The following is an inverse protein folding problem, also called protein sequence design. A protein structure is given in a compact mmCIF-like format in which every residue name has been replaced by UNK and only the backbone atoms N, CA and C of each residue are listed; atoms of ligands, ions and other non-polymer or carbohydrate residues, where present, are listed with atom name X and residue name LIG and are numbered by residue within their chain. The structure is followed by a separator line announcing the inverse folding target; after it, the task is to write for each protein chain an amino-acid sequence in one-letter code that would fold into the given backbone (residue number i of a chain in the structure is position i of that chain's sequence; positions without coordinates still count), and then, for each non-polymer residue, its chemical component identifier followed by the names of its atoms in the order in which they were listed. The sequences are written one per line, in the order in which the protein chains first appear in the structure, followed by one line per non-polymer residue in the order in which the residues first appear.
data_IF_253871782264
#
_entry.id   IF_253871782264
#
_cell.length_a   1.000
_cell.length_b   1.000
_cell.length_c   1.000
_cell.angle_alpha   90.00
_cell.angle_beta   90.00
_cell.angle_gamma   90.00
#
_symmetry.space_group_name_H-M   'P 1'
#
loop_
_entity.id
_entity.type
_entity.pdbx_description
1 polymer ?
#
# COMPACT_ATOMS: atom_id res chain seq x y z
N UNK A 1 13.78 56.41 -7.77
CA UNK A 1 13.13 54.68 -8.02
C UNK A 1 11.80 54.68 -8.47
N UNK A 2 11.76 54.09 -10.28
CA UNK A 2 11.07 54.52 -11.07
C UNK A 2 9.77 53.37 -10.89
N UNK A 3 8.71 53.79 -10.23
CA UNK A 3 7.00 52.94 -10.34
C UNK A 3 6.78 52.27 -11.05
N UNK A 4 7.15 51.12 -11.49
CA UNK A 4 6.65 50.56 -12.63
C UNK A 4 5.05 50.01 -12.10
N UNK A 5 4.19 50.83 -13.11
CA UNK A 5 2.55 50.84 -12.81
C UNK A 5 2.12 49.96 -13.88
N UNK A 6 1.59 48.75 -13.73
CA UNK A 6 1.02 47.70 -14.69
C UNK A 6 -0.07 48.44 -15.15
N UNK A 7 0.23 47.98 -16.54
CA UNK A 7 -0.48 48.81 -17.28
C UNK A 7 -2.15 47.86 -17.53
N UNK A 8 -3.35 48.85 -17.08
CA UNK A 8 -4.67 48.11 -16.84
C UNK A 8 -4.87 47.86 -18.39
N UNK A 9 -5.63 46.46 -18.54
CA UNK A 9 -6.03 45.85 -19.66
C UNK A 9 -6.69 46.50 -20.18
N UNK A 10 -6.49 47.18 -21.57
CA UNK A 10 -7.25 47.89 -22.47
C UNK A 10 -8.53 47.00 -22.58
N UNK A 11 -9.80 47.18 -22.73
CA UNK A 11 -11.01 46.28 -23.39
C UNK A 11 -11.05 46.74 -25.05
N UNK A 12 -10.96 46.04 -25.67
CA UNK A 12 -11.58 46.21 -27.18
C UNK A 12 -12.18 47.38 -27.43
N UNK A 13 -11.89 48.71 -28.07
CA UNK A 13 -12.38 49.99 -28.09
C UNK A 13 -11.75 51.00 -27.37
N UNK A 14 -10.72 50.67 -26.54
CA UNK A 14 -9.86 52.03 -25.83
C UNK A 14 -10.87 51.92 -24.73
N UNK A 15 -12.17 51.57 -24.57
CA UNK A 15 -12.75 52.10 -22.95
C UNK A 15 -11.81 51.22 -21.84
N UNK A 16 -11.82 51.68 -20.40
CA UNK A 16 -10.70 50.85 -19.49
C UNK A 16 -12.07 49.69 -18.94
N UNK A 17 -11.61 48.55 -18.84
CA UNK A 17 -12.31 47.54 -18.52
C UNK A 17 -12.81 47.41 -16.71
N UNK A 18 -13.85 47.32 -16.47
CA UNK A 18 -14.51 48.16 -15.28
C UNK A 18 -14.05 46.52 -14.63
N UNK A 19 -14.39 45.66 -15.68
CA UNK A 19 -13.75 43.98 -14.64
C UNK A 19 -12.28 43.95 -13.74
N UNK A 20 -12.48 44.49 -12.48
CA UNK A 20 -11.42 44.56 -11.75
C UNK A 20 -11.72 43.80 -10.71
N UNK A 21 -11.01 42.34 -10.41
CA UNK A 21 -11.62 41.64 -9.37
C UNK A 21 -11.13 42.43 -8.22
N UNK A 22 -12.34 42.29 -6.97
CA UNK A 22 -12.38 43.17 -5.24
C UNK A 22 -12.58 42.27 -4.51
N UNK A 23 -11.89 42.46 -3.61
CA UNK A 23 -11.99 41.84 -2.36
C UNK A 23 -13.33 41.74 -1.56
N UNK A 24 -14.14 40.69 -1.37
CA UNK A 24 -15.48 40.71 -0.94
C UNK A 24 -15.89 41.50 0.35
N UNK A 25 -14.59 41.53 1.04
CA UNK A 25 -14.46 41.37 2.86
C UNK A 25 -14.11 43.21 2.92
N UNK A 26 -13.57 43.60 1.70
CA UNK A 26 -13.21 44.93 1.85
C UNK A 26 -13.80 46.06 0.77
N UNK A 27 -14.03 45.22 -0.11
CA UNK A 27 -14.50 46.12 -1.37
C UNK A 27 -14.10 46.94 -1.98
N UNK A 28 -12.29 46.59 -2.11
CA UNK A 28 -11.28 47.07 -2.80
C UNK A 28 -10.66 46.33 -3.20
N UNK A 29 -10.18 46.73 -4.63
CA UNK A 29 -9.53 46.19 -6.56
C UNK A 29 -8.28 45.14 -5.45
N UNK A 30 -7.82 44.29 -5.55
CA UNK A 30 -7.25 42.62 -5.44
C UNK A 30 -5.33 44.11 -5.90
N UNK A 31 -5.64 44.65 -6.61
CA UNK A 31 -4.12 45.41 -6.99
C UNK A 31 -3.86 46.23 -5.67
N UNK A 32 -4.67 46.37 -5.14
CA UNK A 32 -4.42 47.59 -3.90
C UNK A 32 -4.39 46.42 -2.59
N UNK A 33 -4.83 45.39 -2.68
CA UNK A 33 -5.02 44.57 -1.54
C UNK A 33 -3.43 43.68 -1.16
N UNK A 34 -2.96 43.87 -1.41
CA UNK A 34 -1.24 43.62 -0.94
C UNK A 34 -1.00 43.76 0.39
N UNK A 35 -1.38 43.37 1.54
CA UNK A 35 -1.29 43.45 2.86
C UNK A 35 0.01 43.75 2.85
N UNK A 36 1.23 43.68 2.18
CA UNK A 36 3.10 43.44 2.29
C UNK A 36 3.54 43.93 1.11
N UNK A 37 4.63 45.36 1.33
CA UNK A 37 5.01 45.76 0.39
C UNK A 37 5.46 44.37 -1.33
N UNK A 38 5.76 45.11 -2.31
CA UNK A 38 5.95 43.69 -3.44
C UNK A 38 7.66 42.90 -2.88
N UNK A 39 8.40 43.48 -1.79
CA UNK A 39 9.19 42.79 -1.52
C UNK A 39 9.03 41.85 -0.50
N UNK A 40 7.72 41.91 0.48
CA UNK A 40 7.66 41.75 1.42
C UNK A 40 6.49 40.27 1.47
N UNK A 41 5.79 40.67 -0.13
CA UNK A 41 5.04 39.33 -0.34
C UNK A 41 5.55 38.32 0.05
N UNK A 42 4.56 37.22 0.55
CA UNK A 42 5.11 35.79 0.60
C UNK A 42 5.33 35.28 -0.93
N UNK A 43 6.64 34.76 -1.45
CA UNK A 43 6.85 34.16 -3.07
C UNK A 43 6.02 33.09 -2.72
N UNK A 44 5.14 33.20 -3.83
CA UNK A 44 5.17 31.72 -3.99
C UNK A 44 6.07 31.14 -4.48
N UNK A 45 6.58 30.10 -3.73
CA UNK A 45 7.75 29.34 -3.76
C UNK A 45 9.08 29.90 -3.75
N UNK A 46 10.29 29.11 -3.67
CA UNK A 46 11.66 30.06 -3.41
C UNK A 46 12.25 29.18 -5.05
N UNK A 47 11.16 29.78 -5.89
CA UNK A 47 11.69 28.98 -7.69
C UNK A 47 12.08 27.54 -7.33
N UNK A 48 11.41 26.76 -6.89
CA UNK A 48 11.81 25.05 -6.27
C UNK A 48 10.36 24.91 -7.32
N UNK A 49 10.35 25.82 -8.45
CA UNK A 49 9.64 24.14 -9.31
C UNK A 49 10.14 23.28 -9.06
N UNK A 50 9.92 22.09 -8.27
CA UNK A 50 9.92 20.95 -8.24
C UNK A 50 10.97 20.71 -9.53
N UNK A 51 12.46 20.51 -9.42
CA UNK A 51 12.70 20.16 -10.92
C UNK A 51 12.51 19.00 -11.12
N UNK A 52 12.18 19.41 -12.28
CA UNK A 52 11.63 18.17 -13.40
C UNK A 52 11.84 16.75 -12.95
N UNK A 53 12.60 16.66 -12.28
CA UNK A 53 13.85 15.16 -11.21
C UNK A 53 12.88 14.68 -9.93
N UNK A 54 12.34 15.76 -9.47
CA UNK A 54 11.62 15.43 -8.16
C UNK A 54 9.91 15.57 -8.52
N UNK A 55 9.30 15.17 -9.83
CA UNK A 55 8.01 14.68 -10.13
C UNK A 55 7.99 13.21 -9.78
N UNK A 56 7.96 12.80 -8.74
CA UNK A 56 8.11 11.19 -8.40
C UNK A 56 6.64 10.88 -8.90
N UNK A 57 6.81 10.02 -9.94
CA UNK A 57 5.86 9.37 -10.18
C UNK A 57 5.53 7.70 -9.20
N UNK A 58 4.17 8.26 -8.63
CA UNK A 58 3.72 7.38 -7.93
C UNK A 58 4.47 5.53 -8.23
N UNK A 59 5.33 4.48 -7.41
CA UNK A 59 5.83 3.34 -8.39
C UNK A 59 4.73 2.43 -8.76
N UNK A 60 3.00 2.88 -8.12
CA UNK A 60 2.34 1.98 -8.90
C UNK A 60 1.66 2.03 -10.38
N UNK A 61 2.55 3.22 -10.86
CA UNK A 61 2.14 4.15 -12.00
C UNK A 61 3.22 3.43 -13.17
N UNK A 62 4.24 2.71 -12.28
CA UNK A 62 5.06 2.35 -13.23
C UNK A 62 4.80 0.58 -13.31
N UNK A 63 4.28 -0.11 -14.73
CA UNK A 63 4.31 -1.12 -14.47
C UNK A 63 5.71 -2.01 -14.88
N UNK A 64 5.91 -2.81 -13.86
CA UNK A 64 7.16 -3.56 -14.63
C UNK A 64 7.21 -4.85 -15.75
N UNK A 65 5.91 -4.27 -16.57
CA UNK A 65 5.54 -5.34 -17.51
C UNK A 65 4.81 -4.77 -18.72
N UNK A 66 5.04 -5.07 -20.34
CA UNK A 66 4.55 -4.47 -21.51
C UNK A 66 2.88 -5.14 -21.40
N UNK A 67 1.96 -4.04 -21.48
CA UNK A 67 0.66 -4.11 -21.01
C UNK A 67 0.19 -5.05 -22.54
N UNK A 68 1.15 -4.98 -23.69
CA UNK A 68 -0.04 -5.81 -24.71
C UNK A 68 0.67 -7.23 -24.70
N UNK A 69 2.03 -7.03 -24.48
CA UNK A 69 2.78 -8.91 -24.40
C UNK A 69 2.71 -9.07 -23.10
N UNK A 70 2.31 -9.12 -21.97
CA UNK A 70 2.10 -9.41 -20.52
C UNK A 70 3.71 -9.93 -19.90
N UNK A 71 4.48 -9.54 -21.03
CA UNK A 71 6.07 -9.86 -20.90
C UNK A 71 6.89 -8.91 -19.58
N UNK A 72 7.89 -9.00 -19.02
CA UNK A 72 8.01 -8.70 -17.59
C UNK A 72 9.30 -7.96 -19.02
N UNK A 73 9.63 -6.64 -18.95
CA UNK A 73 10.33 -5.58 -19.32
C UNK A 73 12.29 -5.98 -19.20
N UNK A 74 12.18 -6.88 -17.86
CA UNK A 74 13.56 -7.34 -17.63
C UNK A 74 13.41 -8.96 -16.77
N UNK A 75 14.12 -9.39 -17.60
CA UNK A 75 14.35 -10.92 -16.79
C UNK A 75 13.32 -11.37 -17.54
N UNK A 76 12.50 -11.38 -18.02
CA UNK A 76 11.14 -11.94 -17.91
C UNK A 76 11.38 -13.46 -18.04
N UNK A 77 11.86 -14.39 -18.46
CA UNK A 77 12.11 -15.90 -18.38
C UNK A 77 12.56 -16.45 -16.99
N UNK A 78 13.29 -15.28 -16.36
CA UNK A 78 13.86 -15.86 -14.92
C UNK A 78 12.62 -15.41 -14.15
N UNK A 79 12.21 -14.34 -13.86
CA UNK A 79 10.52 -13.81 -13.31
C UNK A 79 9.71 -14.92 -13.30
N UNK A 80 8.99 -15.64 -14.21
CA UNK A 80 8.72 -16.11 -14.87
C UNK A 80 8.82 -17.49 -13.77
N UNK A 81 9.93 -18.04 -13.75
CA UNK A 81 10.05 -19.50 -12.96
C UNK A 81 10.00 -19.38 -12.13
N UNK A 82 10.53 -18.53 -11.29
CA UNK A 82 10.98 -17.95 -9.71
C UNK A 82 9.16 -17.91 -9.66
N UNK A 83 8.21 -17.27 -10.35
CA UNK A 83 6.89 -16.87 -10.10
C UNK A 83 6.21 -18.01 -10.17
N UNK A 84 6.14 -19.10 -10.99
CA UNK A 84 5.63 -20.63 -10.70
C UNK A 84 6.36 -21.32 -9.28
N UNK A 85 7.87 -21.17 -9.29
CA UNK A 85 8.20 -21.94 -8.20
C UNK A 85 7.35 -21.50 -6.78
N UNK A 86 6.85 -19.98 -6.87
CA UNK A 86 6.80 -19.37 -5.67
C UNK A 86 4.93 -19.79 -5.61
N UNK A 87 4.28 -19.76 -6.65
CA UNK A 87 2.71 -19.66 -6.89
C UNK A 87 2.72 -21.55 -6.43
N UNK A 88 3.43 -22.21 -6.68
CA UNK A 88 3.29 -24.11 -6.22
C UNK A 88 3.73 -24.20 -4.68
N UNK A 89 4.49 -23.44 -4.38
CA UNK A 89 4.33 -23.42 -2.36
C UNK A 89 3.77 -22.55 -2.07
N UNK A 90 3.20 -21.54 -2.80
CA UNK A 90 1.89 -21.09 -1.84
C UNK A 90 0.64 -21.46 -1.93
N UNK A 91 0.65 -22.44 -3.37
CA UNK A 91 -0.67 -23.09 -3.35
C UNK A 91 -0.52 -24.41 -2.73
N UNK A 92 0.70 -25.50 -2.35
CA UNK A 92 0.88 -26.18 -1.20
C UNK A 92 0.88 -26.06 0.12
N UNK A 93 1.29 -24.59 0.69
CA UNK A 93 1.17 -24.22 1.29
C UNK A 93 -0.36 -23.97 2.10
N UNK A 94 -1.47 -23.36 1.05
CA UNK A 94 -2.89 -22.94 0.85
C UNK A 94 -3.52 -24.37 1.48
N UNK A 95 -3.02 -25.51 0.27
CA UNK A 95 -3.63 -26.72 0.48
C UNK A 95 -3.84 -27.12 2.02
N UNK A 96 -2.26 -27.32 2.07
CA UNK A 96 -2.02 -27.53 3.79
C UNK A 96 -2.47 -27.21 5.02
N UNK A 97 -2.64 -25.87 5.01
CA UNK A 97 -3.79 -25.01 6.40
C UNK A 97 -4.79 -25.27 6.06
N UNK A 98 -5.47 -25.71 5.11
CA UNK A 98 -7.05 -25.86 5.03
C UNK A 98 -7.76 -27.47 5.18
N UNK A 99 -6.58 -28.38 4.44
CA UNK A 99 -7.09 -30.01 4.18
C UNK A 99 -5.56 -30.60 5.29
N UNK A 100 -5.70 -29.70 6.65
CA UNK A 100 -4.74 -30.48 7.68
C UNK A 100 -4.71 -31.87 7.84
N UNK A 101 -5.88 -32.47 7.74
CA UNK A 101 -6.40 -33.65 8.26
C UNK A 101 -7.41 -34.34 7.58
N UNK A 102 -7.01 -35.97 6.74
CA UNK A 102 -7.73 -36.49 6.12
C UNK A 102 -8.53 -37.65 7.13
N UNK A 103 -9.81 -37.06 7.35
CA UNK A 103 -10.85 -38.37 7.74
C UNK A 103 -11.24 -39.59 7.54
N UNK A 104 -11.16 -39.59 6.18
CA UNK A 104 -11.02 -40.98 5.55
C UNK A 104 -9.54 -42.14 5.67
N UNK A 105 -8.26 -41.35 6.07
CA UNK A 105 -7.37 -42.77 6.31
C UNK A 105 -6.93 -41.95 7.89
N UNK A 106 -7.83 -41.18 8.36
CA UNK A 106 -7.18 -40.67 9.77
C UNK A 106 -5.78 -40.15 10.26
N UNK A 107 -5.12 -39.70 9.04
CA UNK A 107 -4.08 -39.21 8.87
C UNK A 107 -3.87 -37.55 8.71
N UNK A 108 -2.73 -36.94 9.33
CA UNK A 108 -2.58 -35.10 8.72
C UNK A 108 -1.52 -35.40 7.90
N UNK A 109 -2.15 -34.50 7.25
CA UNK A 109 -1.02 -33.86 5.57
C UNK A 109 0.28 -33.94 5.77
N UNK A 110 0.61 -33.76 6.94
CA UNK A 110 1.81 -33.33 7.33
C UNK A 110 2.31 -34.52 8.41
N UNK A 111 3.72 -35.50 8.00
CA UNK A 111 3.86 -36.56 8.61
C UNK A 111 4.47 -36.13 10.36
N UNK A 112 5.08 -34.90 10.08
CA UNK A 112 5.67 -34.42 11.34
C UNK A 112 4.77 -34.23 12.68
N UNK A 113 3.29 -33.68 11.23
CA UNK A 113 2.13 -33.61 12.89
C UNK A 113 1.52 -34.35 13.06
N UNK A 114 1.58 -36.01 12.28
CA UNK A 114 1.37 -37.23 12.63
C UNK A 114 1.97 -37.64 14.10
N UNK A 115 3.01 -37.61 14.01
CA UNK A 115 4.37 -38.51 15.03
C UNK A 115 3.71 -37.31 16.69
N UNK A 116 3.62 -35.98 16.30
CA UNK A 116 3.13 -35.23 17.43
C UNK A 116 2.11 -35.89 18.26
N UNK A 117 0.92 -35.54 16.86
CA UNK A 117 -0.64 -36.14 17.63
C UNK A 117 -0.41 -37.55 18.06
N UNK A 118 0.85 -38.35 17.99
CA UNK A 118 0.36 -39.80 18.25
C UNK A 118 1.00 -40.05 19.44
N UNK A 119 2.50 -38.95 20.23
CA UNK A 119 3.33 -38.79 20.77
C UNK A 119 2.13 -38.82 22.02
N UNK A 120 1.38 -37.60 21.72
CA UNK A 120 0.36 -36.57 22.83
C UNK A 120 -0.21 -37.97 22.92
N UNK A 121 -1.39 -38.76 21.93
CA UNK A 121 -2.58 -39.30 22.40
C UNK A 121 -1.54 -41.08 23.63
N UNK A 122 -0.55 -41.27 22.63
CA UNK A 122 0.43 -42.03 23.61
C UNK A 122 0.48 -41.57 25.23
N UNK A 123 0.70 -40.50 25.44
CA UNK A 123 0.51 -40.09 26.53
C UNK A 123 -0.48 -39.86 27.92
N UNK A 124 -1.31 -39.22 26.86
CA UNK A 124 -2.62 -38.97 27.49
C UNK A 124 -3.78 -40.27 27.89
N UNK A 125 -3.57 -41.75 26.96
CA UNK A 125 -3.77 -43.21 27.40
C UNK A 125 -2.80 -43.67 28.55
N UNK A 126 -1.71 -43.60 28.31
CA UNK A 126 -0.79 -43.94 29.68
C UNK A 126 -1.44 -43.12 31.11
N UNK A 127 -1.76 -42.31 31.02
CA UNK A 127 -2.36 -41.37 31.96
C UNK A 127 -3.70 -41.68 32.34
N UNK A 128 -4.25 -42.01 31.01
CA UNK A 128 -6.19 -42.54 31.79
C UNK A 128 -5.63 -43.91 32.82
N UNK A 129 -4.71 -44.76 32.07
CA UNK A 129 -4.35 -46.15 32.40
C UNK A 129 -4.41 -46.11 34.04
N UNK A 130 -2.94 -45.09 34.44
CA UNK A 130 -2.62 -44.92 35.47
C UNK A 130 -3.52 -44.43 36.16
N UNK A 131 -4.17 -43.40 35.82
CA UNK A 131 -5.74 -42.62 36.28
C UNK A 131 -6.89 -44.04 36.86
N UNK A 132 -6.91 -44.99 35.62
CA UNK A 132 -8.27 -45.88 35.93
C UNK A 132 -7.49 -47.03 37.24
N UNK A 133 -6.21 -47.74 37.01
CA UNK A 133 -5.70 -48.21 37.87
C UNK A 133 -5.94 -47.63 39.52
N UNK A 134 -5.60 -46.41 39.41
CA UNK A 134 -5.61 -45.69 41.25
C UNK A 134 -6.93 -45.70 41.18
N UNK A 135 -8.10 -45.57 40.65
CA UNK A 135 -9.37 -45.67 41.32
C UNK A 135 -10.08 -46.89 41.27
N UNK A 136 -9.36 -48.18 41.24
CA UNK A 136 -9.52 -49.09 41.20
C UNK A 136 -9.73 -49.54 42.78
N UNK A 137 -10.96 -49.82 43.59
CA UNK A 137 -10.34 -50.59 44.96
C UNK A 137 -9.82 -51.48 45.23
N UNK A 138 -9.13 -51.30 46.29
CA UNK A 138 -7.77 -52.52 46.60
C UNK A 138 -9.03 -53.60 46.99
N UNK A 139 -9.23 -54.36 45.50
CA UNK A 139 -9.86 -56.66 45.40
C UNK A 139 -8.55 -57.06 46.46
N UNK A 140 -9.15 -57.96 47.79
CA UNK A 140 -8.72 -58.81 48.49
C UNK A 140 -8.35 -60.03 47.93
#
# INVERSE_FOLDING_TARGET
MTLTYSKPRVGRRGMPTTLVDYNVLSNLAHGVHHWAHPEDRPKTDDGRRLRRKERLVPSYTEKDYNIITTRYLYDHDQKAKKEVSLQRALAAAKYRARNRFNPLLQRFADPGEDARMKERFDAMETERVKRALAQQPPCI
#
